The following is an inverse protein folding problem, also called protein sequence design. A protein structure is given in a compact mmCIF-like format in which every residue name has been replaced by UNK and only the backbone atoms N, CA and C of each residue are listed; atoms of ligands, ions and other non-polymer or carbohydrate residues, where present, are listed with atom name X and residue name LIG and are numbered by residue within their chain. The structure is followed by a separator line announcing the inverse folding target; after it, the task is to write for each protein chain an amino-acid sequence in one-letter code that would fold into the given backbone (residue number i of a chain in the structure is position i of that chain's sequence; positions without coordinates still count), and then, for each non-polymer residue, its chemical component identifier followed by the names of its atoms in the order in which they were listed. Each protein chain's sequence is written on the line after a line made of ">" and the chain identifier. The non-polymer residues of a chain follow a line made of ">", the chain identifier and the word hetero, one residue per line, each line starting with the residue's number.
data_IF_165626265318
#
_entry.id   IF_165626265318
#
_cell.length_a   1.000
_cell.length_b   1.000
_cell.length_c   1.000
_cell.angle_alpha   90.00
_cell.angle_beta   90.00
_cell.angle_gamma   90.00
#
_symmetry.space_group_name_H-M   'P 1'
#
loop_
_entity.id
_entity.type
_entity.pdbx_description
1 polymer ?
#
# COMPACT_ATOMS: atom_id res chain seq x y z
N UNK A 1 -20.34 18.74 3.01
CA UNK A 1 -20.53 17.19 2.60
C UNK A 1 -19.99 16.46 1.71
N UNK A 2 -20.40 17.43 0.29
CA UNK A 2 -19.98 17.46 -0.95
C UNK A 2 -18.57 17.24 -1.07
N UNK A 3 -17.80 18.03 -0.71
CA UNK A 3 -16.24 17.77 -0.78
C UNK A 3 -15.79 16.75 0.17
N UNK A 4 -16.14 16.21 0.90
CA UNK A 4 -16.14 15.19 1.86
C UNK A 4 -16.22 13.60 0.86
N UNK A 5 -17.52 13.95 0.46
CA UNK A 5 -17.89 12.62 -0.90
C UNK A 5 -16.74 12.91 -2.19
N UNK A 6 -16.72 14.00 -2.25
CA UNK A 6 -15.61 13.71 -3.55
C UNK A 6 -14.12 13.42 -3.23
N UNK A 7 -14.21 13.86 -2.16
CA UNK A 7 -12.74 13.17 -1.43
C UNK A 7 -12.38 11.42 -1.20
N UNK A 8 -13.43 11.16 -0.70
CA UNK A 8 -13.71 9.82 -0.66
C UNK A 8 -13.95 9.01 -1.52
N UNK A 9 -14.92 9.72 -2.75
CA UNK A 9 -14.88 9.13 -4.23
C UNK A 9 -13.10 8.44 -5.06
N UNK A 10 -12.43 9.64 -4.78
CA UNK A 10 -11.42 9.96 -5.79
C UNK A 10 -10.31 9.17 -5.05
N UNK A 11 -10.35 8.55 -3.43
CA UNK A 11 -9.83 7.56 -2.81
C UNK A 11 -10.20 6.51 -3.53
N UNK A 12 -11.22 6.30 -3.44
CA UNK A 12 -11.87 4.89 -4.10
C UNK A 12 -11.16 4.56 -5.36
N UNK A 13 -10.70 5.57 -6.14
CA UNK A 13 -10.64 5.38 -7.85
C UNK A 13 -9.23 5.14 -7.82
N UNK A 14 -8.53 5.49 -6.76
CA UNK A 14 -6.98 5.42 -6.84
C UNK A 14 -6.90 4.13 -6.60
N UNK A 15 -7.72 3.66 -5.59
CA UNK A 15 -7.41 1.72 -5.56
C UNK A 15 -8.19 1.37 -7.07
N UNK A 16 -9.17 1.65 -6.99
CA UNK A 16 -9.87 1.10 -8.31
C UNK A 16 -8.70 0.97 -9.37
N UNK A 17 -8.03 2.12 -9.95
CA UNK A 17 -7.47 1.77 -10.63
C UNK A 17 -5.86 1.16 -10.52
N UNK A 18 -5.71 0.35 -9.69
CA UNK A 18 -4.30 -0.32 -9.24
C UNK A 18 -4.95 -1.99 -9.25
N UNK A 19 -4.01 -2.33 -10.56
CA UNK A 19 -4.34 -3.74 -10.87
C UNK A 19 -4.53 -4.42 -10.08
N UNK A 20 -3.06 -4.56 -8.58
CA UNK A 20 -3.01 -5.07 -7.67
C UNK A 20 -4.05 -5.49 -6.50
N UNK A 21 -5.02 -4.34 -6.56
CA UNK A 21 -6.17 -4.83 -5.56
C UNK A 21 -7.09 -5.08 -6.46
N UNK A 22 -7.22 -5.59 -7.55
CA UNK A 22 -8.23 -6.04 -8.13
C UNK A 22 -9.04 -7.54 -7.78
N UNK A 23 -8.28 -8.20 -7.46
CA UNK A 23 -8.50 -9.91 -6.42
C UNK A 23 -8.63 -9.32 -5.14
N UNK A 24 -8.72 -7.96 -4.55
CA UNK A 24 -8.82 -7.96 -3.08
C UNK A 24 -10.46 -7.82 -2.68
N UNK A 25 -11.12 -8.90 -1.63
CA UNK A 25 -12.41 -9.08 -1.60
C UNK A 25 -12.88 -7.95 -0.72
N UNK A 26 -12.50 -7.06 -0.21
CA UNK A 26 -13.05 -5.79 0.39
C UNK A 26 -12.28 -4.59 -0.57
N UNK A 27 -13.38 -3.98 -1.04
CA UNK A 27 -13.19 -2.18 -1.28
C UNK A 27 -12.68 -1.54 -0.60
N UNK A 28 -11.00 -1.56 -0.74
CA UNK A 28 -10.86 -0.45 0.05
C UNK A 28 -10.77 1.09 -1.11
N UNK A 29 -10.20 2.40 -0.25
CA UNK A 29 -9.66 3.52 -0.66
C UNK A 29 -8.44 3.79 -0.28
N UNK A 30 -8.32 4.38 -0.87
CA UNK A 30 -6.35 5.19 -0.18
C UNK A 30 -5.92 6.03 -1.47
N UNK A 31 -5.05 6.70 -0.75
CA UNK A 31 -3.85 7.72 -1.18
C UNK A 31 -2.04 7.46 -1.25
N UNK A 32 -2.03 7.44 -2.45
CA UNK A 32 -0.56 7.25 -2.90
C UNK A 32 0.22 8.79 -2.28
N UNK A 33 1.65 8.54 -2.38
CA UNK A 33 2.23 9.68 -1.92
C UNK A 33 3.88 8.99 -2.19
N UNK A 34 4.53 9.85 -2.54
CA UNK A 34 6.16 9.88 -2.37
C UNK A 34 6.72 10.88 -2.48
N UNK A 35 7.79 10.78 -1.45
CA UNK A 35 8.43 12.08 -0.52
C UNK A 35 9.94 12.17 -0.73
N UNK A 36 10.53 12.70 -1.15
CA UNK A 36 11.87 13.19 -1.86
C UNK A 36 12.25 13.76 -0.30
N UNK A 37 13.36 13.03 0.44
CA UNK A 37 14.27 13.20 1.51
C UNK A 37 15.82 14.19 1.05
N UNK A 38 16.53 13.01 0.19
CA UNK A 38 17.45 13.87 -0.77
C UNK A 38 17.40 13.65 -2.15
N UNK A 39 18.28 14.23 -3.09
CA UNK A 39 18.20 13.80 -4.27
C UNK A 39 19.08 12.67 -4.72
N UNK A 40 20.25 12.20 -3.74
CA UNK A 40 20.85 11.33 -3.87
C UNK A 40 20.35 9.98 -3.31
N UNK A 41 19.42 9.72 -3.10
CA UNK A 41 18.62 8.21 -2.48
C UNK A 41 16.84 8.05 -2.83
N UNK A 42 16.53 7.09 -3.02
CA UNK A 42 15.34 6.60 -3.51
C UNK A 42 14.29 7.75 -2.79
N UNK A 43 13.10 7.73 -3.18
CA UNK A 43 11.77 8.49 -2.70
C UNK A 43 11.58 7.29 -1.40
N UNK A 44 10.65 8.40 -0.44
CA UNK A 44 9.75 7.43 0.36
C UNK A 44 8.44 7.18 -0.15
N UNK A 45 8.41 5.82 -0.42
CA UNK A 45 7.20 5.34 -0.53
C UNK A 45 5.87 5.69 1.06
N UNK A 46 4.74 5.95 0.28
CA UNK A 46 3.44 6.52 1.09
C UNK A 46 2.54 6.14 0.42
N UNK A 47 1.56 4.96 1.46
CA UNK A 47 0.31 5.05 1.01
C UNK A 47 -0.57 5.26 2.02
N UNK A 48 -1.89 5.78 2.40
CA UNK A 48 -2.39 6.18 3.56
C UNK A 48 -4.01 5.30 2.88
N UNK A 49 -4.80 4.41 3.74
CA UNK A 49 -5.84 3.17 3.16
C UNK A 49 -6.81 3.40 4.51
N UNK A 50 -7.99 3.34 3.83
CA UNK A 50 -9.10 2.89 4.83
C UNK A 50 -9.97 1.48 3.97
N UNK A 51 -10.32 1.01 4.68
CA UNK A 51 -11.48 -0.13 4.58
C UNK A 51 -12.19 -0.40 5.47
N UNK A 52 -13.55 -1.14 5.39
CA UNK A 52 -14.29 -1.37 3.22
C UNK A 52 -14.10 0.57 3.41
N UNK A 53 -14.82 0.56 1.79
CA UNK A 53 -15.01 1.54 1.51
C UNK A 53 -16.19 1.82 1.80
N UNK A 54 -17.12 1.45 1.43
CA UNK A 54 -18.87 1.56 2.42
C UNK A 54 -19.26 1.82 3.55
N UNK A 55 -18.33 1.20 4.59
CA UNK A 55 -18.20 1.35 6.00
C UNK A 55 -16.68 1.22 6.79
N UNK A 56 -16.02 2.36 6.85
CA UNK A 56 -14.67 1.94 7.16
C UNK A 56 -14.75 1.11 8.87
N UNK A 57 -13.78 0.16 8.63
CA UNK A 57 -13.85 -0.59 9.93
C UNK A 57 -11.57 -0.27 10.41
N UNK A 58 -11.16 0.29 9.29
CA UNK A 58 -10.01 0.04 9.63
C UNK A 58 -9.18 1.46 8.99
N UNK A 59 -8.20 2.17 9.40
CA UNK A 59 -7.24 2.61 8.54
C UNK A 59 -5.38 2.30 8.92
N UNK A 60 -5.13 2.31 7.47
CA UNK A 60 -3.69 2.10 7.54
C UNK A 60 -3.23 3.20 6.83
N UNK A 61 -1.51 3.04 7.37
CA UNK A 61 -0.85 4.72 6.99
C UNK A 61 0.45 3.74 6.79
N UNK A 62 0.97 3.48 5.65
CA UNK A 62 2.45 2.59 5.37
C UNK A 62 3.22 3.86 5.08
N UNK A 63 4.52 3.41 5.40
CA UNK A 63 5.76 4.24 4.91
C UNK A 63 7.02 3.21 5.04
N UNK A 64 7.79 3.40 3.63
CA UNK A 64 8.76 2.40 3.29
C UNK A 64 9.36 3.64 3.33
N UNK A 65 10.34 3.77 4.11
CA UNK A 65 11.92 5.05 3.98
C UNK A 65 12.34 4.32 2.40
N UNK A 66 12.77 5.01 1.90
CA UNK A 66 13.77 5.12 0.60
C UNK A 66 12.73 3.83 -0.55
N UNK A 67 11.80 3.69 -0.08
CA UNK A 67 10.79 2.55 -0.28
C UNK A 67 10.88 2.56 -2.47
N UNK A 68 11.23 3.67 -3.03
CA UNK A 68 11.12 3.76 -4.31
C UNK A 68 9.73 4.64 -4.85
N UNK A 69 8.58 3.79 -4.77
CA UNK A 69 7.33 3.93 -5.61
C UNK A 69 6.39 3.63 -4.19
N UNK A 70 5.33 4.32 -4.19
CA UNK A 70 3.92 4.26 -3.87
C UNK A 70 3.29 3.34 -3.76
N UNK A 71 3.55 2.61 -5.43
CA UNK A 71 2.91 1.27 -5.47
C UNK A 71 3.56 -0.09 -4.30
N UNK A 72 4.60 0.33 -4.28
CA UNK A 72 5.03 -0.89 -3.26
C UNK A 72 4.66 -0.86 -2.05
N UNK A 73 4.57 0.84 -1.14
CA UNK A 73 3.58 0.85 -0.05
C UNK A 73 1.75 0.24 -0.20
N UNK A 74 1.47 0.30 -1.33
CA UNK A 74 0.18 -0.29 -1.35
C UNK A 74 0.27 -1.37 -1.46
N UNK A 75 0.99 -2.21 -2.37
CA UNK A 75 0.79 -3.47 -2.05
C UNK A 75 0.92 -4.40 -0.75
N UNK A 76 2.01 -3.66 -0.20
CA UNK A 76 1.90 -4.22 1.66
C UNK A 76 1.07 -3.95 2.25
N UNK A 77 0.04 -2.95 1.95
CA UNK A 77 -1.38 -2.56 2.76
C UNK A 77 -2.42 -3.26 1.91
N UNK A 78 -2.27 -3.71 0.97
CA UNK A 78 -3.16 -4.72 0.47
C UNK A 78 -3.02 -6.05 1.24
N UNK A 79 -1.88 -6.19 1.36
CA UNK A 79 -1.30 -7.74 2.06
C UNK A 79 -2.20 -7.56 3.64
N UNK A 80 -1.71 -6.22 4.28
CA UNK A 80 -2.02 -6.59 5.86
C UNK A 80 -3.73 -6.57 5.51
N UNK A 81 -4.25 -5.72 4.57
CA UNK A 81 -5.88 -6.29 4.42
C UNK A 81 -6.15 -7.49 4.32
N UNK A 82 -5.40 -8.51 3.58
CA UNK A 82 -5.71 -9.37 2.96
C UNK A 82 -5.81 -10.24 4.60
N UNK A 83 -4.75 -10.40 5.36
CA UNK A 83 -4.55 -10.88 6.79
C UNK A 83 -5.33 -10.11 7.53
N UNK A 84 -5.81 -9.07 7.86
CA UNK A 84 -6.32 -8.28 8.81
C UNK A 84 -8.00 -8.95 8.85
N UNK A 85 -8.71 -9.47 7.53
CA UNK A 85 -9.97 -9.54 7.35
C UNK A 85 -9.92 -11.28 7.26
N UNK A 86 -8.71 -12.25 6.75
CA UNK A 86 -8.82 -13.33 7.25
C UNK A 86 -9.15 -13.94 5.22
N UNK A 87 -8.16 -13.10 4.49
CA UNK A 87 -8.12 -13.23 3.18
C UNK A 87 -7.68 -14.09 2.67
N UNK A 88 -6.19 -14.07 3.48
CA UNK A 88 -5.04 -15.18 3.03
C UNK A 88 -4.46 -15.20 4.38
N UNK A 89 -3.67 -16.91 4.24
CA UNK A 89 -2.72 -16.70 5.59
C UNK A 89 -1.73 -16.42 5.29
N UNK A 90 -0.81 -16.06 6.50
CA UNK A 90 0.24 -15.49 6.59
C UNK A 90 1.31 -16.00 6.21
N UNK A 91 1.92 -17.27 5.57
CA UNK A 91 2.47 -17.86 4.58
C UNK A 91 2.77 -17.49 3.03
N UNK A 92 1.09 -17.06 2.75
CA UNK A 92 1.39 -16.87 1.23
C UNK A 92 1.30 -15.03 1.12
N UNK A 93 1.82 -14.34 2.22
CA UNK A 93 1.66 -13.10 2.12
C UNK A 93 3.35 -12.95 2.28
N UNK A 94 4.00 -13.60 2.87
CA UNK A 94 5.64 -13.58 3.15
C UNK A 94 6.09 -14.44 2.47
N UNK A 95 6.19 -14.14 1.25
CA UNK A 95 6.93 -14.41 0.30
C UNK A 95 8.61 -14.86 -0.39
N UNK A 96 9.36 -13.66 0.36
CA UNK A 96 11.05 -13.26 0.20
C UNK A 96 11.47 -14.35 1.42
N UNK A 97 12.85 -14.23 0.85
CA UNK A 97 13.84 -15.11 1.65
C UNK A 97 14.60 -14.20 2.12
N UNK A 98 15.67 -14.90 3.31
CA UNK A 98 16.65 -13.79 4.11
C UNK A 98 17.90 -13.52 2.41
N UNK A 99 17.76 -14.54 1.84
CA UNK A 99 18.87 -14.03 0.62
C UNK A 99 18.53 -12.63 -0.44
N UNK A 100 17.24 -12.61 -0.32
CA UNK A 100 16.21 -11.47 -1.59
C UNK A 100 17.12 -9.73 -0.56
N UNK A 101 17.06 -10.14 1.21
CA UNK A 101 17.99 -8.92 1.83
C UNK A 101 19.36 -8.92 1.28
N UNK A 102 19.74 -9.86 1.20
CA UNK A 102 21.27 -9.71 0.87
C UNK A 102 21.31 -9.72 -0.52
N UNK A 103 20.82 -9.63 -1.49
CA UNK A 103 20.56 -8.76 -2.68
C UNK A 103 20.40 -7.27 -3.05
N UNK A 104 19.59 -7.15 -2.11
CA UNK A 104 19.05 -5.64 -2.21
C UNK A 104 19.75 -5.18 -1.16
N UNK A 105 20.77 -5.23 -0.18
CA UNK A 105 21.53 -4.39 -0.03
C UNK A 105 22.85 -4.03 -0.75
N UNK A 106 23.32 -5.46 -1.52
CA UNK A 106 24.46 -5.71 -2.85
C UNK A 106 23.92 -4.33 -3.80
N UNK A 107 22.98 -4.39 -3.88
CA UNK A 107 22.40 -3.89 -5.33
C UNK A 107 22.03 -2.40 -5.14
N UNK A 108 22.51 -1.75 -3.71
CA UNK A 108 22.23 -0.42 -3.12
C UNK A 108 24.33 0.34 -3.09
N UNK A 109 24.82 -0.76 -2.93
CA UNK A 109 26.15 -0.13 -3.07
C UNK A 109 26.62 -0.14 -4.43
#
# INVERSE_FOLDING_TARGET
>A
QEYWDAFHLGMRQVVENKKYFNDLAVNAAGKTGTAEQTASRPNHALFICYAPYENPGIAIATRIPFGYSSDYAAQFTRDIIKYYYGLAEEDDLITGTADTLDNAVSNEM
#
